data_IF_128911393440
#
_entry.id   IF_128911393440
#
_cell.length_a   1.000
_cell.length_b   1.000
_cell.length_c   1.000
_cell.angle_alpha   90.00
_cell.angle_beta   90.00
_cell.angle_gamma   90.00
#
_symmetry.space_group_name_H-M   'P 1'
#
loop_
_entity.id
_entity.type
_entity.pdbx_description
1 polymer ?
#
# COMPACT_ATOMS: atom_id res chain seq x y z
N UNK A 1 12.76 12.41 -21.60
CA UNK A 1 13.78 12.24 -20.12
C UNK A 1 13.88 13.59 -19.79
N UNK A 2 14.38 14.80 -20.30
CA UNK A 2 14.81 16.00 -20.24
C UNK A 2 13.40 16.65 -19.43
N UNK A 3 11.75 16.94 -19.78
CA UNK A 3 11.12 17.25 -18.78
C UNK A 3 11.19 16.76 -17.66
N UNK A 4 11.31 15.39 -17.60
CA UNK A 4 11.32 14.67 -16.48
C UNK A 4 11.71 14.90 -15.17
N UNK A 5 13.18 15.42 -15.86
CA UNK A 5 14.58 15.53 -14.75
C UNK A 5 14.16 17.61 -15.01
N UNK A 6 13.80 17.92 -15.85
CA UNK A 6 13.83 19.71 -15.26
C UNK A 6 12.39 19.91 -14.34
N UNK A 7 11.15 18.94 -14.55
CA UNK A 7 10.59 18.83 -13.33
C UNK A 7 11.12 18.49 -11.69
N UNK A 8 11.56 17.28 -11.66
CA UNK A 8 11.96 16.74 -10.54
C UNK A 8 13.08 17.96 -9.60
N UNK A 9 13.69 18.41 -11.10
CA UNK A 9 14.82 19.67 -9.62
C UNK A 9 13.89 20.85 -9.54
N UNK A 10 12.44 21.32 -10.17
CA UNK A 10 11.62 21.79 -9.72
C UNK A 10 10.84 21.10 -8.53
N UNK A 11 11.16 19.76 -7.37
CA UNK A 11 10.69 19.53 -6.86
C UNK A 11 9.28 19.25 -7.15
N UNK A 12 8.94 18.69 -8.53
CA UNK A 12 7.73 18.15 -9.01
C UNK A 12 7.97 16.79 -9.35
N UNK A 13 7.69 15.75 -8.87
CA UNK A 13 8.17 14.70 -9.61
C UNK A 13 6.79 14.04 -10.29
N UNK A 14 5.71 14.46 -10.22
CA UNK A 14 4.59 13.83 -11.25
C UNK A 14 4.26 14.65 -12.68
N UNK A 15 4.09 13.93 -13.85
CA UNK A 15 3.81 14.70 -15.06
C UNK A 15 2.65 14.10 -15.79
N UNK A 16 1.88 14.69 -16.15
CA UNK A 16 0.70 14.24 -17.15
C UNK A 16 1.65 14.52 -18.56
N UNK A 17 1.60 12.72 -18.88
CA UNK A 17 1.89 12.22 -20.00
C UNK A 17 0.63 12.46 -21.55
N UNK A 18 -0.63 12.47 -20.41
CA UNK A 18 -1.56 12.88 -21.72
C UNK A 18 -3.02 12.60 -20.18
N UNK A 19 -3.78 12.80 -21.00
CA UNK A 19 -5.43 13.23 -20.16
C UNK A 19 -5.39 11.76 -18.79
N UNK A 20 -5.01 10.61 -19.39
CA UNK A 20 -5.08 9.30 -18.87
C UNK A 20 -3.90 8.86 -18.55
N UNK A 21 -2.75 9.63 -18.96
CA UNK A 21 -1.60 8.91 -18.28
C UNK A 21 -0.76 9.88 -17.28
N UNK A 22 -0.70 9.32 -15.99
CA UNK A 22 0.55 10.32 -14.88
C UNK A 22 1.57 9.46 -15.25
N UNK A 23 2.73 10.28 -15.33
CA UNK A 23 4.57 10.06 -14.97
C UNK A 23 4.35 10.22 -13.59
N UNK A 24 4.79 9.53 -12.99
CA UNK A 24 5.80 9.40 -11.27
C UNK A 24 7.10 9.41 -12.04
N UNK A 25 7.83 9.75 -10.77
CA UNK A 25 9.09 9.76 -11.04
C UNK A 25 9.55 9.79 -9.54
N UNK A 26 9.83 8.66 -8.92
CA UNK A 26 10.66 8.74 -7.55
C UNK A 26 11.71 9.58 -7.16
N UNK A 27 10.83 10.62 -6.62
CA UNK A 27 12.13 11.76 -5.93
C UNK A 27 13.26 11.18 -4.41
N UNK A 28 13.30 10.27 -4.11
CA UNK A 28 13.75 9.63 -2.96
C UNK A 28 13.80 10.60 -1.96
N UNK A 29 13.10 11.68 -2.01
CA UNK A 29 12.95 12.22 -0.60
C UNK A 29 11.47 12.03 0.05
N UNK A 30 10.93 12.76 0.82
CA UNK A 30 9.50 12.79 1.37
C UNK A 30 8.76 13.69 0.92
N UNK A 31 7.24 13.29 0.03
CA UNK A 31 6.51 14.22 -0.62
C UNK A 31 5.42 14.54 0.61
N UNK A 32 5.38 13.91 1.67
CA UNK A 32 3.68 14.05 2.41
C UNK A 32 3.92 15.55 2.12
N UNK A 33 4.40 16.74 2.37
CA UNK A 33 3.93 18.07 2.02
C UNK A 33 2.70 18.33 0.93
N UNK A 34 3.74 17.51 -0.07
CA UNK A 34 2.98 18.26 -1.64
C UNK A 34 1.52 17.34 -1.70
N UNK A 35 1.87 16.48 -1.02
CA UNK A 35 0.41 15.32 -0.61
C UNK A 35 -0.34 16.11 -0.02
N UNK A 36 -0.32 17.17 0.95
CA UNK A 36 -1.28 17.70 1.86
C UNK A 36 -1.49 18.78 1.07
N UNK A 37 -0.52 19.48 0.37
CA UNK A 37 -1.21 20.60 -0.34
C UNK A 37 -2.06 20.45 -1.64
N UNK A 38 -1.64 19.13 -2.02
CA UNK A 38 -2.65 18.65 -3.37
C UNK A 38 -3.90 17.88 -2.90
N UNK A 39 -3.93 17.34 -1.57
CA UNK A 39 -5.15 17.04 -1.06
C UNK A 39 -6.12 17.84 -0.89
N UNK A 40 -6.08 19.03 -0.36
CA UNK A 40 -6.69 20.25 0.10
C UNK A 40 -7.40 20.97 -1.51
N UNK A 41 -6.89 21.10 -2.27
CA UNK A 41 -7.13 21.45 -3.84
C UNK A 41 -8.01 20.33 -4.89
N UNK A 42 -7.51 18.63 -4.45
CA UNK A 42 -8.34 17.97 -4.96
C UNK A 42 -9.76 18.13 -4.55
N UNK A 43 -9.58 18.45 -2.91
CA UNK A 43 -11.26 18.36 -2.33
C UNK A 43 -12.28 18.74 -2.67
N UNK A 44 -11.44 20.75 -2.63
CA UNK A 44 -11.90 21.84 -2.83
C UNK A 44 -12.59 21.65 -4.08
N UNK A 45 -12.35 21.58 -5.15
CA UNK A 45 -11.94 22.29 -6.40
C UNK A 45 -12.93 21.03 -7.51
N UNK A 46 -14.34 21.45 -7.75
CA UNK A 46 -14.59 20.30 -9.53
C UNK A 46 -14.12 20.72 -10.11
N UNK A 47 -12.74 22.15 -10.47
CA UNK A 47 -12.30 21.78 -11.69
C UNK A 47 -11.00 20.71 -11.96
N UNK A 48 -11.54 20.02 -12.31
CA UNK A 48 -10.83 18.89 -12.58
C UNK A 48 -8.81 19.12 -13.71
N UNK A 49 -9.57 19.89 -14.50
CA UNK A 49 -8.68 20.12 -15.96
C UNK A 49 -7.36 20.98 -14.78
N UNK A 50 -7.86 21.76 -14.12
CA UNK A 50 -7.30 22.30 -13.57
C UNK A 50 -5.97 22.43 -12.33
N UNK A 51 -6.33 20.85 -11.78
CA UNK A 51 -5.72 20.34 -10.96
C UNK A 51 -3.84 19.92 -11.15
N UNK A 52 -2.87 19.75 -10.27
CA UNK A 52 -1.55 19.83 -10.62
C UNK A 52 -1.42 18.22 -10.68
N UNK A 53 -0.34 18.02 -11.95
CA UNK A 53 -0.20 16.32 -12.19
C UNK A 53 0.11 15.87 -10.56
N UNK A 54 -0.75 15.07 -9.75
CA UNK A 54 -0.44 14.23 -8.58
C UNK A 54 -1.38 13.14 -8.79
N UNK A 55 -0.96 11.69 -7.66
CA UNK A 55 -1.94 11.02 -7.69
C UNK A 55 -3.21 10.73 -7.32
N UNK A 56 -3.37 11.78 -6.31
CA UNK A 56 -5.10 12.39 -6.18
C UNK A 56 -5.29 13.12 -6.81
N UNK A 57 -5.35 13.59 -7.75
CA UNK A 57 -5.81 14.51 -9.00
C UNK A 57 -6.12 13.31 -10.23
N UNK A 58 -5.47 12.41 -9.94
CA UNK A 58 -5.74 11.15 -11.06
C UNK A 58 -7.07 10.35 -10.54
N UNK A 59 -7.08 10.44 -8.64
CA UNK A 59 -8.04 9.63 -8.48
C UNK A 59 -9.29 10.51 -8.33
N UNK A 60 -9.44 11.44 -8.36
CA UNK A 60 -10.59 12.52 -8.55
C UNK A 60 -10.72 12.31 -10.02
N UNK A 61 -10.13 12.56 -11.06
CA UNK A 61 -10.54 12.44 -12.28
C UNK A 61 -11.21 11.09 -12.48
N UNK A 62 -10.77 9.93 -12.00
CA UNK A 62 -11.33 8.66 -12.22
C UNK A 62 -12.83 8.30 -11.63
N UNK A 63 -12.56 9.05 -10.38
CA UNK A 63 -13.97 9.00 -9.61
C UNK A 63 -14.95 9.97 -10.56
N UNK A 64 -14.56 11.04 -10.54
CA UNK A 64 -15.49 11.99 -11.53
C UNK A 64 -16.27 10.96 -12.59
N UNK A 65 -15.12 10.43 -13.60
CA UNK A 65 -15.32 9.97 -14.55
C UNK A 65 -16.57 8.45 -14.65
N UNK A 66 -16.18 8.01 -13.51
CA UNK A 66 -17.07 7.03 -13.10
C UNK A 66 -18.56 7.28 -12.86
N UNK A 67 -18.51 8.43 -11.59
CA UNK A 67 -19.95 9.25 -11.12
C UNK A 67 -20.74 9.62 -12.71
N UNK A 68 -19.81 10.25 -13.55
CA UNK A 68 -20.64 11.11 -14.85
C UNK A 68 -21.36 10.21 -15.88
N UNK A 69 -20.51 8.66 -16.10
CA UNK A 69 -20.29 7.69 -16.61
C UNK A 69 -21.20 6.79 -16.10
N UNK A 70 -21.15 6.41 -15.11
CA UNK A 70 -22.13 4.85 -14.58
C UNK A 70 -21.26 3.61 -14.85
N UNK A 71 -20.09 3.95 -15.04
CA UNK A 71 -18.76 2.75 -15.85
C UNK A 71 -17.73 2.63 -15.14
N UNK A 72 -17.30 1.56 -15.05
CA UNK A 72 -16.24 0.75 -14.15
C UNK A 72 -15.21 1.60 -14.70
N UNK A 73 -14.33 2.11 -14.07
CA UNK A 73 -13.28 2.53 -14.44
C UNK A 73 -11.40 1.67 -13.95
N UNK A 74 -10.74 1.78 -14.64
CA UNK A 74 -9.68 0.81 -13.96
C UNK A 74 -8.15 1.76 -14.15
N UNK A 75 -7.25 1.79 -13.02
CA UNK A 75 -6.13 2.45 -12.69
C UNK A 75 -5.03 1.28 -13.12
N UNK A 76 -3.99 1.28 -14.21
CA UNK A 76 -3.17 0.83 -14.10
C UNK A 76 -1.38 0.95 -13.60
N UNK A 77 -0.80 0.44 -12.42
CA UNK A 77 0.35 0.61 -12.33
C UNK A 77 1.50 -0.05 -12.81
N UNK A 78 2.34 0.49 -13.61
CA UNK A 78 3.34 -0.37 -14.68
C UNK A 78 4.70 0.65 -14.22
N UNK A 79 6.21 -0.09 -14.52
CA UNK A 79 7.50 0.19 -13.74
C UNK A 79 8.13 -0.05 -13.00
N UNK A 80 9.78 -0.31 -13.38
CA UNK A 80 10.54 -1.25 -12.48
C UNK A 80 10.39 -1.00 -10.91
N UNK A 81 11.07 -1.96 -10.45
CA UNK A 81 11.13 -2.21 -8.60
C UNK A 81 11.79 -0.76 -8.28
N UNK A 82 10.85 -0.14 -7.13
CA UNK A 82 11.62 0.90 -6.56
C UNK A 82 10.79 2.10 -7.31
N UNK A 83 10.43 2.19 -8.30
CA UNK A 83 9.62 3.42 -9.38
C UNK A 83 8.51 3.91 -8.82
N UNK A 84 8.09 3.58 -7.38
CA UNK A 84 6.68 4.07 -6.70
C UNK A 84 5.76 3.29 -7.09
N UNK A 85 5.31 2.63 -7.56
CA UNK A 85 4.24 1.49 -7.89
C UNK A 85 3.02 1.76 -6.41
N UNK A 86 3.60 0.84 -6.02
CA UNK A 86 2.77 0.31 -3.97
C UNK A 86 2.78 1.76 -3.81
N UNK A 87 3.52 3.08 -3.69
CA UNK A 87 3.34 4.11 -2.71
C UNK A 87 2.06 5.12 -3.66
N UNK A 88 2.26 5.42 -5.00
CA UNK A 88 1.08 5.26 -5.93
C UNK A 88 -0.08 5.00 -5.86
N UNK A 89 -0.42 3.20 -5.88
CA UNK A 89 -1.45 2.58 -5.43
C UNK A 89 -2.23 3.50 -3.77
N UNK A 90 -1.52 3.26 -3.12
CA UNK A 90 -1.44 3.84 -1.63
C UNK A 90 -2.41 4.83 -1.63
N UNK A 91 -1.45 5.93 -2.77
CA UNK A 91 -2.00 7.30 -2.59
C UNK A 91 -3.97 7.76 -3.15
N UNK A 92 -3.53 6.70 -4.39
CA UNK A 92 -4.83 7.10 -5.35
C UNK A 92 -6.00 6.20 -4.59
N UNK A 93 -5.83 5.03 -3.59
CA UNK A 93 -6.83 4.00 -2.60
C UNK A 93 -7.18 5.13 -1.79
N UNK A 94 -6.19 5.65 -0.74
CA UNK A 94 -6.61 6.82 0.38
C UNK A 94 -7.15 8.06 -0.16
N UNK A 95 -6.80 8.41 -1.28
CA UNK A 95 -7.56 9.51 -1.98
C UNK A 95 -8.97 9.25 -2.05
N UNK A 96 -9.18 8.16 -2.83
CA UNK A 96 -11.05 7.63 -3.29
C UNK A 96 -11.63 7.38 -1.96
N UNK A 97 -11.11 6.57 -0.82
CA UNK A 97 -11.50 6.60 0.26
C UNK A 97 -12.17 7.92 1.06
N UNK A 98 -11.39 8.72 0.78
CA UNK A 98 -11.79 10.18 1.14
C UNK A 98 -13.02 10.84 0.30
N UNK A 99 -12.60 10.62 -1.16
CA UNK A 99 -13.73 11.43 -1.90
C UNK A 99 -15.25 10.27 -1.73
N UNK A 100 -14.76 9.09 -1.25
CA UNK A 100 -15.83 8.70 -1.49
C UNK A 100 -16.56 8.53 0.25
N UNK A 101 -16.07 9.37 1.05
CA UNK A 101 -16.13 8.99 2.59
C UNK A 101 -17.88 10.19 3.11
N UNK A 102 -18.93 9.20 3.41
CA UNK A 102 -19.89 9.90 4.00
C UNK A 102 -19.94 9.51 5.33
N UNK A 103 -20.17 10.55 5.80
CA UNK A 103 -20.21 10.77 7.88
C UNK A 103 -21.18 9.38 7.98
N UNK A 104 -21.04 8.34 7.60
CA UNK A 104 -21.70 7.02 8.36
C UNK A 104 -20.94 6.00 8.70
N UNK A 105 -20.73 5.65 10.20
CA UNK A 105 -19.90 4.40 10.75
C UNK A 105 -19.79 3.47 9.85
N UNK A 106 -20.43 3.13 9.15
CA UNK A 106 -20.53 1.94 8.29
C UNK A 106 -19.75 1.78 7.28
N UNK A 107 -19.29 3.38 6.58
CA UNK A 107 -18.15 3.14 5.60
C UNK A 107 -17.00 3.68 6.13
N UNK A 108 -16.76 4.26 7.12
CA UNK A 108 -15.16 4.25 7.87
C UNK A 108 -14.68 3.32 8.36
N UNK A 109 -15.79 2.43 8.26
CA UNK A 109 -15.43 0.38 8.55
C UNK A 109 -15.29 0.31 7.35
N UNK A 110 -15.29 -0.04 6.43
CA UNK A 110 -14.79 -0.15 5.08
C UNK A 110 -13.79 0.16 5.05
N UNK A 111 -13.32 1.09 5.17
CA UNK A 111 -11.86 1.72 4.78
C UNK A 111 -10.75 1.48 5.73
N UNK A 112 -11.10 1.53 7.05
CA UNK A 112 -10.65 0.63 7.86
C UNK A 112 -10.08 -0.87 7.73
N UNK A 113 -11.45 -1.48 7.15
CA UNK A 113 -10.90 -2.78 6.77
C UNK A 113 -9.57 -2.58 5.20
N UNK A 114 -9.96 -1.96 3.89
CA UNK A 114 -8.98 -1.82 3.54
C UNK A 114 -7.72 -1.42 3.92
N UNK A 115 -7.76 -0.28 4.55
CA UNK A 115 -5.83 -0.27 5.65
C UNK A 115 -5.54 -1.33 6.18
N UNK A 116 -6.33 -2.23 6.53
CA UNK A 116 -6.20 -3.63 7.62
C UNK A 116 -5.16 -4.17 6.51
N UNK A 117 -6.27 -4.95 5.59
CA UNK A 117 -6.31 -5.42 4.26
C UNK A 117 -4.52 -5.07 3.99
N UNK A 118 -4.23 -3.92 3.17
CA UNK A 118 -2.53 -3.47 2.61
C UNK A 118 -2.00 -3.72 3.67
N UNK A 119 -1.93 -3.76 4.87
CA UNK A 119 -1.32 -3.91 5.79
C UNK A 119 -0.60 -5.22 6.09
N UNK A 120 -1.40 -5.72 5.98
CA UNK A 120 -1.39 -7.09 6.23
C UNK A 120 -0.35 -7.73 4.35
N UNK A 121 -1.00 -7.44 3.99
CA UNK A 121 -0.45 -7.77 2.03
C UNK A 121 0.88 -7.48 2.34
N UNK A 122 1.20 -5.87 2.70
CA UNK A 122 2.20 -5.37 3.52
C UNK A 122 3.54 -6.63 4.00
N UNK A 123 2.99 -7.00 5.24
CA UNK A 123 3.66 -7.65 6.07
C UNK A 123 4.22 -9.41 5.21
N UNK A 124 3.50 -9.91 4.94
CA UNK A 124 3.68 -11.25 3.90
C UNK A 124 3.96 -11.28 2.72
N UNK A 125 4.27 -10.39 2.04
CA UNK A 125 4.24 -9.93 0.14
C UNK A 125 5.13 -8.56 0.43
N UNK A 126 6.18 -8.07 0.73
CA UNK A 126 7.14 -6.90 0.92
C UNK A 126 8.19 -7.80 1.77
N UNK A 127 9.53 -7.37 1.21
CA UNK A 127 10.76 -7.83 1.73
C UNK A 127 11.72 -6.83 1.13
N UNK A 128 12.91 -6.94 1.93
CA UNK A 128 13.98 -5.83 1.60
C UNK A 128 15.13 -6.40 0.38
N UNK A 129 15.18 -5.73 -0.37
CA UNK A 129 15.82 -5.48 -1.47
C UNK A 129 16.93 -4.46 -1.33
N UNK A 130 18.37 -4.66 -2.33
CA UNK A 130 19.23 -3.68 -2.70
C UNK A 130 18.57 -2.55 -3.26
N UNK A 131 17.68 -2.38 -4.14
CA UNK A 131 17.22 -1.00 -4.35
C UNK A 131 15.86 -1.01 -3.33
N UNK A 132 15.43 -1.50 -2.58
CA UNK A 132 13.74 -1.08 -2.05
C UNK A 132 13.86 -1.66 -0.90
N UNK A 133 13.77 -0.98 0.52
CA UNK A 133 13.71 -1.61 1.74
C UNK A 133 12.01 -2.79 2.23
N UNK A 134 11.33 -2.03 1.19
CA UNK A 134 9.93 -2.37 1.46
C UNK A 134 9.05 -2.82 -0.58
N UNK A 135 10.12 -3.50 -0.95
CA UNK A 135 9.84 -4.00 -2.42
C UNK A 135 8.71 -4.96 -2.35
N UNK A 136 7.90 -4.74 -3.08
CA UNK A 136 6.40 -5.86 -3.23
C UNK A 136 7.50 -6.95 -4.02
N UNK A 137 6.80 -8.02 -3.56
CA UNK A 137 6.91 -9.84 -3.93
C UNK A 137 5.72 -10.39 -4.67
N UNK A 138 4.55 -9.79 -4.93
CA UNK A 138 3.54 -10.41 -5.73
C UNK A 138 2.80 -8.83 -6.05
N UNK A 139 1.98 -9.43 -6.71
CA UNK A 139 1.48 -8.47 -7.84
C UNK A 139 -0.44 -8.28 -6.58
N UNK A 140 -1.31 -7.05 -6.77
CA UNK A 140 -2.09 -7.04 -6.30
C UNK A 140 -3.34 -6.41 -7.45
N UNK A 141 -4.37 -7.30 -7.18
CA UNK A 141 -6.02 -6.17 -7.88
C UNK A 141 -6.76 -6.17 -7.17
N UNK A 142 -6.85 -4.83 -7.06
CA UNK A 142 -7.94 -4.31 -5.76
C UNK A 142 -9.41 -3.75 -6.52
N UNK A 143 -10.23 -4.30 -6.41
CA UNK A 143 -11.76 -3.56 -6.71
C UNK A 143 -12.32 -3.01 -5.60
N UNK A 144 -12.67 -1.49 -5.83
CA UNK A 144 -13.83 -1.11 -4.89
C UNK A 144 -14.78 -1.04 -5.21
N UNK A 145 -15.70 -1.25 -4.49
CA UNK A 145 -17.31 -1.22 -5.48
C UNK A 145 -18.11 0.14 -4.92
N UNK A 146 -18.59 1.26 -5.67
CA UNK A 146 -19.36 1.84 -5.29
C UNK A 146 -20.63 2.26 -5.45
N UNK A 147 -21.29 2.96 -4.50
CA UNK A 147 -22.68 3.12 -5.07
C UNK A 147 -22.77 4.03 -6.65
N UNK A 148 -23.79 4.03 -7.03
CA UNK A 148 -24.52 5.15 -7.97
C UNK A 148 -24.46 6.71 -7.27
N UNK A 149 -24.23 6.81 -6.12
CA UNK A 149 -23.93 8.35 -5.25
C UNK A 149 -22.33 8.46 -4.68
N UNK A 150 -21.52 7.38 -5.39
CA UNK A 150 -20.36 7.45 -4.99
C UNK A 150 -19.94 6.75 -3.95
N UNK A 151 -21.11 6.62 -3.22
CA UNK A 151 -20.14 5.85 -1.60
C UNK A 151 -19.57 4.06 -1.77
N UNK A 152 -18.92 4.88 -1.01
CA UNK A 152 -17.69 3.08 -1.12
C UNK A 152 -18.66 2.23 -0.09
N UNK A 153 -19.05 0.87 -1.16
CA UNK A 153 -20.25 -0.32 -0.53
C UNK A 153 -19.07 -1.58 0.31
N UNK A 154 -17.84 -1.68 -0.38
CA UNK A 154 -17.18 -2.61 0.03
C UNK A 154 -15.55 -2.73 -0.82
N UNK A 155 -14.81 -3.98 -0.89
CA UNK A 155 -13.66 -3.60 -1.59
C UNK A 155 -13.69 -5.61 -1.75
N UNK A 156 -12.69 -5.95 -2.99
CA UNK A 156 -11.83 -7.30 -3.10
C UNK A 156 -11.23 -6.98 -3.15
N UNK A 157 -9.65 -7.98 -2.59
CA UNK A 157 -8.46 -7.86 -3.12
C UNK A 157 -8.06 -9.09 -3.87
N UNK A 158 -7.03 -9.38 -4.59
CA UNK A 158 -6.73 -10.28 -4.85
C UNK A 158 -5.24 -10.37 -5.20
N UNK A 159 -4.45 -11.22 -4.62
CA UNK A 159 -2.92 -11.25 -4.41
C UNK A 159 -2.46 -12.82 -5.31
N UNK A 160 -1.23 -12.59 -6.14
CA UNK A 160 -1.15 -13.72 -6.99
C UNK A 160 0.54 -12.99 -7.56
N UNK A 161 1.36 -14.07 -7.88
CA UNK A 161 2.44 -13.90 -8.15
C UNK A 161 3.82 -13.55 -7.14
N UNK A 162 3.42 -14.72 -5.82
CA UNK A 162 4.32 -14.72 -4.80
C UNK A 162 5.51 -14.82 -4.97
N UNK A 163 6.50 -14.24 -5.11
CA UNK A 163 8.03 -14.79 -5.47
C UNK A 163 8.51 -15.77 -4.17
N UNK A 164 8.16 -16.85 -4.69
CA UNK A 164 8.75 -18.24 -3.72
C UNK A 164 10.22 -18.38 -3.55
N UNK A 165 10.56 -17.63 -4.17
CA UNK A 165 12.42 -17.85 -4.47
C UNK A 165 12.62 -17.12 -2.61
N UNK A 166 12.27 -16.29 -2.60
CA UNK A 166 12.09 -14.93 -1.67
C UNK A 166 12.46 -15.74 -0.29
N UNK A 167 11.67 -17.17 -0.20
CA UNK A 167 11.71 -17.96 1.61
C UNK A 167 13.44 -18.16 1.64
N UNK A 168 13.78 -19.34 0.64
CA UNK A 168 14.92 -20.31 0.34
C UNK A 168 16.32 -20.01 -0.28
N UNK A 169 16.30 -18.36 -1.06
CA UNK A 169 17.11 -17.68 -1.39
C UNK A 169 17.16 -16.45 -1.52
N UNK A 170 18.50 -15.50 -0.17
CA UNK A 170 17.84 -14.43 -0.42
C UNK A 170 19.48 -13.86 -0.23
N UNK A 171 19.30 -12.67 -0.95
CA UNK A 171 20.89 -12.29 -1.26
C UNK A 171 21.68 -11.47 -0.53
N UNK A 172 22.25 -11.24 -0.14
CA UNK A 172 23.77 -10.81 0.82
C UNK A 172 22.83 -9.06 0.57
N UNK A 173 22.82 -8.59 2.15
CA UNK A 173 22.48 -7.46 2.77
C UNK A 173 20.59 -7.68 2.21
N UNK A 174 20.19 -8.41 1.68
CA UNK A 174 18.38 -8.46 1.56
C UNK A 174 17.77 -9.53 3.18
N UNK A 175 16.57 -8.81 2.79
CA UNK A 175 16.05 -9.77 4.08
C UNK A 175 14.62 -10.55 3.16
N UNK A 176 13.98 -12.14 3.56
CA UNK A 176 12.97 -12.55 3.10
C UNK A 176 11.99 -11.57 3.79
N UNK A 177 10.47 -12.10 3.82
CA UNK A 177 9.37 -11.34 3.81
C UNK A 177 8.90 -10.97 5.32
N UNK A 178 8.93 -9.55 5.28
CA UNK A 178 8.47 -9.01 6.29
C UNK A 178 8.00 -9.62 7.99
N UNK A 179 7.07 -10.33 7.36
CA UNK A 179 6.20 -11.55 8.70
C UNK A 179 7.20 -11.79 9.70
N UNK A 180 8.38 -12.78 8.95
CA UNK A 180 9.22 -13.24 9.21
C UNK A 180 10.45 -12.86 10.30
N UNK A 181 10.57 -11.38 10.02
CA UNK A 181 11.14 -10.73 11.16
C UNK A 181 10.34 -10.30 12.38
N UNK A 182 9.08 -9.75 11.76
CA UNK A 182 8.30 -9.26 12.91
C UNK A 182 7.46 -9.91 13.37
N UNK A 183 7.99 -11.44 13.32
CA UNK A 183 7.54 -12.56 14.63
C UNK A 183 8.69 -12.55 15.45
N UNK A 184 9.87 -12.68 14.90
CA UNK A 184 11.26 -13.21 15.32
C UNK A 184 11.38 -11.43 16.44
N UNK A 185 11.49 -10.46 16.21
CA UNK A 185 11.33 -9.39 16.99
C UNK A 185 9.86 -9.17 18.16
N UNK A 186 8.81 -9.73 17.76
CA UNK A 186 7.60 -9.04 18.64
C UNK A 186 6.94 -10.13 19.35
N UNK A 187 6.71 -11.53 19.50
CA UNK A 187 6.35 -12.41 19.14
C UNK A 187 6.85 -12.87 21.17
N UNK A 188 6.05 -13.02 22.22
CA UNK A 188 6.39 -12.91 23.77
C UNK A 188 7.07 -13.50 23.92
N UNK A 189 7.84 -14.11 25.13
CA UNK A 189 8.69 -15.47 25.37
C UNK A 189 7.80 -16.67 25.41
N UNK A 190 6.72 -16.59 25.74
CA UNK A 190 5.18 -17.66 25.66
C UNK A 190 5.24 -17.92 24.26
N UNK A 191 4.99 -17.15 23.30
CA UNK A 191 4.35 -17.81 21.63
C UNK A 191 5.40 -17.87 21.17
N UNK A 192 7.21 -17.78 21.51
CA UNK A 192 8.12 -18.12 20.71
C UNK A 192 8.19 -19.38 21.00
N UNK A 193 7.93 -19.74 22.40
CA UNK A 193 8.10 -21.47 22.79
C UNK A 193 7.22 -22.06 22.04
N UNK A 194 5.96 -21.59 22.09
CA UNK A 194 4.61 -22.75 21.26
C UNK A 194 4.75 -22.65 20.19
N UNK A 195 5.56 -21.38 19.21
CA UNK A 195 5.69 -21.49 18.16
C UNK A 195 6.94 -22.15 17.23
N UNK A 196 7.36 -22.38 17.65
CA UNK A 196 8.91 -23.08 17.87
C UNK A 196 10.02 -22.20 17.31
N UNK A 197 9.49 -20.70 17.44
CA UNK A 197 10.52 -19.67 17.20
C UNK A 197 12.17 -19.32 17.47
N UNK A 198 12.18 -20.33 18.99
CA UNK A 198 13.59 -20.06 19.84
C UNK A 198 14.80 -20.66 18.79
N UNK A 199 15.09 -21.41 18.22
CA UNK A 199 15.99 -22.14 16.96
C UNK A 199 15.93 -21.65 15.61
N UNK A 200 14.59 -20.61 15.82
CA UNK A 200 14.72 -20.17 14.08
C UNK A 200 15.68 -19.08 13.81
N UNK A 201 16.66 -19.10 12.63
CA UNK A 201 17.71 -18.47 12.25
C UNK A 201 17.01 -17.57 10.75
N UNK A 202 17.18 -16.45 10.30
CA UNK A 202 16.86 -15.83 9.36
C UNK A 202 18.19 -15.43 8.95
N UNK A 203 19.21 -16.27 8.87
CA UNK A 203 20.61 -15.80 7.91
C UNK A 203 21.17 -14.88 8.53
N UNK A 204 22.17 -14.06 8.09
CA UNK A 204 22.89 -12.75 8.52
C UNK A 204 21.91 -11.50 9.08
N UNK A 205 20.31 -11.53 8.54
CA UNK A 205 19.75 -10.40 9.00
C UNK A 205 18.82 -10.58 10.10
N UNK A 206 19.18 -9.34 11.05
CA UNK A 206 18.62 -9.34 12.42
C UNK A 206 17.74 -8.75 12.74
N UNK A 207 16.38 -9.46 13.01
CA UNK A 207 15.09 -8.46 13.75
C UNK A 207 15.34 -7.14 14.48
N UNK A 208 15.05 -5.89 14.29
CA UNK A 208 14.80 -4.64 14.49
C UNK A 208 13.76 -4.48 15.00
N UNK A 209 13.89 -3.01 16.33
CA UNK A 209 12.32 -2.46 16.74
C UNK A 209 11.59 -2.26 15.91
N UNK A 210 11.74 -2.15 14.90
CA UNK A 210 10.72 -1.52 13.90
C UNK A 210 10.11 -2.82 13.42
N UNK A 211 10.51 -3.97 13.55
CA UNK A 211 10.07 -5.37 13.19
C UNK A 211 8.87 -5.56 14.27
N UNK A 212 9.20 -5.23 15.40
CA UNK A 212 8.60 -5.62 16.78
C UNK A 212 7.33 -4.45 17.03
N UNK A 213 7.31 -3.54 16.61
CA UNK A 213 6.21 -2.27 15.81
C UNK A 213 5.14 -2.61 14.97
N UNK A 214 6.19 -3.31 13.79
CA UNK A 214 5.20 -3.80 12.97
C UNK A 214 4.50 -4.47 13.27
N UNK A 215 5.40 -5.94 14.28
CA UNK A 215 4.37 -7.30 14.56
C UNK A 215 2.72 -6.36 15.09
N UNK A 216 2.97 -5.60 16.24
CA UNK A 216 1.93 -5.14 16.69
C UNK A 216 0.19 -4.76 15.90
N UNK A 217 1.12 -4.24 14.76
CA UNK A 217 0.27 -3.63 13.93
C UNK A 217 -0.34 -4.27 13.07
N UNK A 218 0.56 -5.32 12.66
CA UNK A 218 0.04 -6.59 12.16
C UNK A 218 -0.86 -7.46 12.88
N UNK A 219 -0.61 -7.71 13.56
CA UNK A 219 -1.89 -8.15 14.65
C UNK A 219 -3.29 -7.79 14.85
N UNK A 220 -3.28 -6.29 14.62
CA UNK A 220 -4.45 -5.41 15.09
C UNK A 220 -4.90 -5.38 13.43
N UNK A 221 -4.04 -4.94 12.67
CA UNK A 221 -4.58 -5.17 11.29
C UNK A 221 -5.66 -6.47 10.94
N UNK A 222 -5.08 -7.82 11.61
CA UNK A 222 -6.13 -9.15 11.92
C UNK A 222 -7.10 -8.59 12.55
N UNK A 223 -7.10 -8.37 13.47
CA UNK A 223 -8.30 -8.28 14.37
C UNK A 223 -9.20 -7.24 13.92
N UNK A 224 -8.76 -6.22 13.12
CA UNK A 224 -9.22 -5.27 12.71
C UNK A 224 -10.20 -5.63 11.26
N UNK A 225 -9.69 -6.57 10.84
CA UNK A 225 -10.78 -7.34 9.54
C UNK A 225 -11.65 -8.41 9.97
N UNK A 226 -11.61 -8.75 11.31
CA UNK A 226 -12.54 -9.52 12.27
C UNK A 226 -11.87 -10.85 12.53
N UNK A 227 -10.74 -11.27 12.05
CA UNK A 227 -10.12 -12.55 11.94
C UNK A 227 -9.48 -12.97 13.57
N UNK A 228 -10.47 -13.63 14.35
CA UNK A 228 -10.16 -13.85 15.69
C UNK A 228 -8.60 -13.98 15.63
N UNK A 229 -8.05 -14.12 16.94
CA UNK A 229 -6.75 -14.22 17.52
C UNK A 229 -6.12 -15.70 17.10
N UNK A 230 -7.33 -16.60 17.05
CA UNK A 230 -6.71 -18.01 17.55
C UNK A 230 -6.46 -18.40 15.82
N UNK A 231 -7.07 -17.65 14.64
CA UNK A 231 -6.57 -18.28 13.65
C UNK A 231 -5.68 -17.29 13.48
N UNK A 232 -5.47 -15.77 13.88
CA UNK A 232 -4.13 -15.53 13.40
C UNK A 232 -2.28 -16.16 13.97
N UNK A 233 -3.10 -16.55 15.04
CA UNK A 233 -1.90 -17.28 15.89
C UNK A 233 -1.51 -18.58 15.04
N UNK A 234 -2.76 -19.28 14.44
CA UNK A 234 -2.48 -20.25 13.46
C UNK A 234 -2.00 -20.30 12.01
N UNK A 235 -1.57 -18.64 11.70
CA UNK A 235 -1.31 -18.67 10.40
C UNK A 235 0.43 -17.95 10.93
N UNK A 236 0.77 -18.02 12.05
CA UNK A 236 2.28 -17.83 12.69
C UNK A 236 2.67 -18.70 13.05
N UNK A 237 2.56 -20.01 12.77
CA UNK A 237 3.32 -21.21 12.97
C UNK A 237 4.18 -21.46 12.25
N UNK A 238 5.38 -21.79 12.76
CA UNK A 238 5.87 -22.35 11.70
C UNK A 238 6.17 -24.38 11.85
#
# INVERSE_FOLDING_TARGET
THVLCARLDLSAPYTWASAAMLVATNPCWDTSQLDADVAEAAYVHADLPSLPPHPYSLAARVYHKMLCTHQSQSILYSGVTDAGKTHSMERVTEHLLTLSASHTQHESHIADHIRCAQHILHAFGHAKTALNEQASRHATYWELHFSQKGRLRGAKVLAFGLDKHRISDVAPNERSFAIFYQLLAGASPKERSEWGLDEVSLGSAVPTRDDARMFVRTRRAFLGLGIKEKHSQGMCRV
#
